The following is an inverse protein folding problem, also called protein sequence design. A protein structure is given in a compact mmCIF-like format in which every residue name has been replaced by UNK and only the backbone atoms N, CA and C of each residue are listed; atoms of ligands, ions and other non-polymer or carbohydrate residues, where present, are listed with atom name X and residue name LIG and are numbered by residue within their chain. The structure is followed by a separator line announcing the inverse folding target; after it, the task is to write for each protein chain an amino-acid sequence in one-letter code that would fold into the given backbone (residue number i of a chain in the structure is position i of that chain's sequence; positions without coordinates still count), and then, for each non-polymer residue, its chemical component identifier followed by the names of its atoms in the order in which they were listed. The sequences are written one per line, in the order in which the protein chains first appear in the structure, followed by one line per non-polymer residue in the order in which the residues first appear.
data_IF_756218980085
#
_entry.id   IF_756218980085
#
_cell.length_a   1.000
_cell.length_b   1.000
_cell.length_c   1.000
_cell.angle_alpha   90.00
_cell.angle_beta   90.00
_cell.angle_gamma   90.00
#
_symmetry.space_group_name_H-M   'P 1'
#
loop_
_entity.id
_entity.type
_entity.pdbx_description
1 polymer ?
#
# COMPACT_ATOMS: atom_id res chain seq x y z
N UNK A 1 -13.26 7.06 -10.54
CA UNK A 1 -12.97 6.46 -9.12
C UNK A 1 -12.74 7.42 -8.03
N UNK A 2 -13.14 6.51 -6.92
CA UNK A 2 -13.22 7.21 -5.47
C UNK A 2 -12.31 6.74 -5.14
N UNK A 3 -11.23 7.34 -4.16
CA UNK A 3 -10.22 6.82 -3.01
C UNK A 3 -10.10 7.35 -2.09
N UNK A 4 -10.65 6.78 -1.13
CA UNK A 4 -10.34 6.50 0.42
C UNK A 4 -8.80 5.65 0.94
N UNK A 5 -8.79 6.47 2.24
CA UNK A 5 -7.64 5.76 2.85
C UNK A 5 -8.29 5.79 4.30
N UNK A 6 -7.71 5.11 5.33
CA UNK A 6 -7.86 4.92 6.96
C UNK A 6 -7.11 6.04 7.51
N UNK A 7 -7.37 5.82 8.67
CA UNK A 7 -6.59 6.62 9.65
C UNK A 7 -4.91 6.31 9.89
N UNK A 8 -5.35 5.01 9.52
CA UNK A 8 -3.88 4.25 9.66
C UNK A 8 -2.86 4.38 8.08
N UNK A 9 -3.56 3.99 7.37
CA UNK A 9 -3.15 5.05 5.93
C UNK A 9 -2.53 6.18 6.04
N UNK A 10 -3.40 7.51 6.11
CA UNK A 10 -3.32 8.77 6.30
C UNK A 10 -1.95 8.86 7.78
N UNK A 11 -2.03 8.66 8.50
CA UNK A 11 -0.35 8.28 9.31
C UNK A 11 0.74 7.64 8.71
N UNK A 12 0.47 6.73 7.63
CA UNK A 12 1.77 6.21 7.59
C UNK A 12 2.02 7.56 6.07
N UNK A 13 1.00 7.82 5.61
CA UNK A 13 1.60 8.42 3.95
C UNK A 13 1.90 9.82 5.13
N UNK A 14 1.85 10.39 6.08
CA UNK A 14 2.55 11.49 6.32
C UNK A 14 3.92 10.73 7.36
N UNK A 15 4.25 9.81 7.60
CA UNK A 15 5.60 9.45 8.28
C UNK A 15 6.21 9.36 7.05
N UNK A 16 5.89 8.49 5.63
CA UNK A 16 6.83 8.05 4.75
C UNK A 16 6.97 9.23 3.84
N UNK A 17 5.90 10.42 3.79
CA UNK A 17 6.34 11.48 3.24
C UNK A 17 5.66 11.50 1.40
N UNK A 18 4.54 10.71 1.82
CA UNK A 18 3.41 10.38 0.36
C UNK A 18 2.75 11.26 0.20
N UNK A 19 2.47 12.20 -0.77
CA UNK A 19 2.01 12.68 -0.90
C UNK A 19 0.39 12.42 -1.71
N UNK A 20 -0.95 13.31 -1.73
CA UNK A 20 -1.94 12.85 -2.45
C UNK A 20 -1.41 12.27 -4.08
N UNK A 21 -0.34 13.04 -4.69
CA UNK A 21 -0.61 13.09 -6.02
C UNK A 21 0.16 11.45 -6.14
N UNK A 22 1.06 11.28 -5.03
CA UNK A 22 1.61 9.61 -5.13
C UNK A 22 0.22 8.76 -5.13
N UNK A 23 -0.51 9.45 -4.54
CA UNK A 23 -1.56 8.07 -4.38
C UNK A 23 -2.80 8.25 -5.43
N UNK A 24 -2.76 9.09 -6.59
CA UNK A 24 -3.09 9.65 -7.50
C UNK A 24 -2.85 8.23 -8.42
N UNK A 25 -1.38 8.85 -8.89
CA UNK A 25 -0.17 8.01 -9.47
C UNK A 25 -0.71 6.79 -9.22
N UNK A 26 -0.40 6.41 -8.26
CA UNK A 26 -0.17 5.00 -7.46
C UNK A 26 -2.21 4.18 -7.92
N UNK A 27 -3.30 4.96 -7.61
CA UNK A 27 -4.45 4.52 -8.07
C UNK A 27 -4.88 4.28 -9.53
N UNK A 28 -4.09 4.57 -10.75
CA UNK A 28 -4.32 5.32 -11.80
C UNK A 28 -3.48 3.38 -12.03
N UNK A 29 -2.36 3.22 -11.87
CA UNK A 29 -1.85 2.03 -11.91
C UNK A 29 -2.36 0.79 -11.43
N UNK A 30 -3.04 0.89 -10.32
CA UNK A 30 -3.73 0.13 -9.72
C UNK A 30 -4.94 -0.65 -10.85
N UNK A 31 -6.01 0.66 -11.22
CA UNK A 31 -6.90 0.69 -12.24
C UNK A 31 -6.31 -0.18 -13.53
N UNK A 32 -5.44 0.00 -13.77
CA UNK A 32 -4.22 -0.15 -14.85
C UNK A 32 -4.07 -1.73 -15.28
N UNK A 33 -4.22 -2.38 -13.84
CA UNK A 33 -3.80 -3.86 -13.47
C UNK A 33 -2.22 -3.89 -12.51
N UNK A 34 -1.90 -2.61 -12.64
CA UNK A 34 -0.11 -2.55 -12.14
C UNK A 34 -0.61 -2.87 -10.47
N UNK A 35 -0.27 -4.03 -9.94
CA UNK A 35 -0.03 -4.38 -8.55
C UNK A 35 1.06 -5.52 -8.24
N UNK A 36 1.84 -5.20 -7.24
CA UNK A 36 2.85 -6.54 -7.00
C UNK A 36 2.11 -7.78 -7.00
N UNK A 37 0.88 -8.21 -5.98
CA UNK A 37 0.43 -9.35 -5.76
C UNK A 37 -1.22 -9.18 -5.91
N UNK A 38 -1.73 -9.84 -5.74
CA UNK A 38 -2.91 -10.26 -5.66
C UNK A 38 -3.47 -11.17 -4.68
N UNK A 39 -3.92 -10.51 -3.62
CA UNK A 39 -4.33 -11.22 -2.31
C UNK A 39 -5.61 -11.81 -1.88
N UNK A 40 -6.35 -11.48 -2.87
CA UNK A 40 -7.50 -11.75 -2.60
C UNK A 40 -8.72 -11.88 -4.34
N UNK A 41 -8.04 -12.54 -5.42
CA UNK A 41 -8.93 -12.15 -6.42
C UNK A 41 -10.07 -11.09 -6.50
N UNK A 42 -8.32 -10.20 -7.23
CA UNK A 42 -9.27 -8.98 -7.27
C UNK A 42 -9.42 -7.52 -6.18
N UNK A 43 -9.31 -8.66 -5.18
CA UNK A 43 -10.51 -7.83 -4.60
C UNK A 43 -9.31 -7.02 -2.88
N UNK A 44 -7.98 -7.43 -3.12
CA UNK A 44 -6.90 -6.63 -2.33
C UNK A 44 -5.71 -6.81 -2.90
N UNK A 45 -5.21 -6.35 -3.00
CA UNK A 45 -3.76 -5.74 -3.71
C UNK A 45 -2.78 -5.81 -2.79
N UNK A 46 -1.68 -5.97 -3.27
CA UNK A 46 -0.22 -5.44 -2.78
C UNK A 46 0.65 -4.12 -3.73
N UNK A 47 0.68 -3.41 -2.78
CA UNK A 47 1.43 -2.80 -3.97
C UNK A 47 2.80 -1.99 -3.71
N UNK A 48 3.67 -1.65 -4.09
CA UNK A 48 4.42 -0.52 -3.52
C UNK A 48 4.78 0.83 -3.88
N UNK A 49 4.64 1.83 -2.65
CA UNK A 49 4.28 3.18 -3.27
C UNK A 49 5.89 3.69 -2.74
N UNK A 50 6.70 4.38 -3.24
CA UNK A 50 7.78 5.29 -3.54
C UNK A 50 7.82 6.53 -2.88
N UNK A 51 8.31 6.55 -1.57
CA UNK A 51 8.52 7.86 -1.42
C UNK A 51 9.39 8.90 -2.03
N UNK A 52 9.22 10.03 -2.29
CA UNK A 52 10.29 10.89 -2.76
C UNK A 52 11.39 10.64 -2.57
N UNK A 53 12.32 10.62 -3.69
CA UNK A 53 14.13 9.96 -4.26
C UNK A 53 14.20 8.37 -3.68
N UNK A 54 12.82 7.86 -3.55
CA UNK A 54 12.85 6.04 -3.39
C UNK A 54 12.81 5.55 -4.59
N UNK A 55 13.56 4.42 -4.61
CA UNK A 55 14.08 3.52 -5.65
C UNK A 55 12.19 2.56 -5.17
N UNK A 56 11.84 1.80 -6.10
CA UNK A 56 11.03 1.00 -6.35
C UNK A 56 11.23 -0.58 -4.88
N UNK A 57 12.47 -0.58 -5.99
CA UNK A 57 12.86 -1.72 -4.48
C UNK A 57 12.93 -1.23 -3.37
N UNK A 58 13.06 -0.25 -2.50
CA UNK A 58 13.41 0.09 -1.41
C UNK A 58 11.93 0.98 -0.97
N UNK A 59 10.81 0.68 -2.06
CA UNK A 59 10.15 1.62 -1.34
C UNK A 59 8.95 1.58 -0.04
N UNK A 60 8.24 2.21 -0.34
CA UNK A 60 7.21 1.60 0.87
C UNK A 60 5.90 0.58 0.43
N UNK A 61 5.47 -0.40 1.26
CA UNK A 61 4.33 -1.43 0.59
C UNK A 61 3.26 -0.72 1.62
N UNK A 62 1.84 -1.42 0.52
CA UNK A 62 0.46 -1.05 1.10
C UNK A 62 -0.40 -2.10 0.86
N UNK A 63 -1.21 -2.26 1.43
CA UNK A 63 -2.44 -3.23 0.59
C UNK A 63 -3.62 -2.22 0.77
N UNK A 64 -4.38 -2.21 -0.23
CA UNK A 64 -5.24 -1.80 -1.32
C UNK A 64 -6.64 -2.36 -1.03
N UNK A 65 -7.56 -2.57 -1.36
CA UNK A 65 -8.75 -2.74 -1.01
C UNK A 65 -9.70 -2.59 -2.52
N UNK A 66 -9.97 -2.98 -3.39
CA UNK A 66 -10.91 -2.86 -4.65
C UNK A 66 -11.77 -2.69 -4.36
N UNK A 67 -13.04 -2.16 -4.42
CA UNK A 67 -14.67 -2.35 -4.20
C UNK A 67 -15.21 -1.92 -5.56
N UNK A 68 -16.23 -3.36 -6.01
CA UNK A 68 -16.52 -3.05 -7.74
C UNK A 68 -15.71 -2.01 -8.70
N UNK A 69 -14.41 -2.13 -8.64
CA UNK A 69 -13.97 -1.77 -9.55
C UNK A 69 -13.86 -0.08 -9.91
N UNK A 70 -14.31 0.70 -9.05
CA UNK A 70 -14.83 1.57 -8.82
C UNK A 70 -14.03 2.59 -7.63
N UNK A 71 -14.45 2.10 -6.44
CA UNK A 71 -13.76 2.29 -5.14
C UNK A 71 -12.44 1.68 -4.58
N UNK A 72 -11.52 2.49 -4.56
CA UNK A 72 -10.11 2.17 -3.92
C UNK A 72 -10.00 2.29 -2.72
N UNK A 73 -9.45 1.50 -1.44
CA UNK A 73 -9.72 2.03 -0.17
C UNK A 73 -7.97 1.35 0.32
N UNK A 74 -7.00 2.48 0.55
CA UNK A 74 -5.66 1.99 0.88
C UNK A 74 -5.60 1.96 2.62
N UNK A 75 -6.09 1.15 2.88
CA UNK A 75 -6.28 -0.02 4.41
C UNK A 75 -4.85 0.66 5.07
N UNK A 76 -3.93 0.41 4.91
CA UNK A 76 -2.54 -0.04 5.62
C UNK A 76 -0.92 -0.08 4.46
N UNK A 77 -0.40 1.10 5.28
CA UNK A 77 0.98 1.36 4.64
C UNK A 77 2.30 1.03 5.39
N UNK A 78 3.44 1.11 5.20
CA UNK A 78 4.65 0.69 6.02
C UNK A 78 5.67 0.79 5.23
N UNK A 79 6.26 1.45 6.11
CA UNK A 79 8.24 1.49 5.44
C UNK A 79 8.52 0.64 5.44
N UNK A 80 9.18 0.22 4.32
CA UNK A 80 10.25 -0.96 3.84
C UNK A 80 11.14 -1.17 5.51
N UNK A 81 11.82 -0.45 5.98
CA UNK A 81 12.28 -0.19 7.25
C UNK A 81 11.90 -0.43 8.35
N UNK A 82 10.27 -0.42 8.46
CA UNK A 82 9.62 -0.54 9.76
C UNK A 82 9.24 -2.21 9.71
N UNK A 83 9.43 -2.71 8.75
CA UNK A 83 9.07 -4.07 8.09
C UNK A 83 9.45 -5.08 9.32
N UNK A 84 8.86 -5.73 10.22
CA UNK A 84 9.46 -6.42 11.15
C UNK A 84 10.48 -7.63 10.65
N UNK A 85 11.60 -7.70 11.35
CA UNK A 85 11.85 -8.98 10.39
C UNK A 85 12.25 -10.29 10.96
N UNK A 86 12.07 -10.06 12.43
CA UNK A 86 12.22 -11.14 13.46
C UNK A 86 10.91 -12.03 13.87
N UNK A 87 10.17 -10.57 14.04
CA UNK A 87 8.96 -11.36 15.03
C UNK A 87 8.12 -12.14 14.53
N UNK A 88 7.91 -12.33 13.41
CA UNK A 88 7.15 -13.15 12.88
C UNK A 88 6.79 -14.36 12.72
N UNK A 89 8.08 -15.14 12.90
CA UNK A 89 7.89 -16.74 13.03
C UNK A 89 7.61 -17.30 14.97
N UNK A 90 8.40 -16.65 15.30
CA UNK A 90 7.69 -16.91 17.15
C UNK A 90 6.71 -16.43 17.54
N UNK A 91 6.31 -15.39 17.10
CA UNK A 91 4.81 -15.06 17.31
C UNK A 91 3.75 -15.52 16.40
N UNK A 92 3.76 -15.97 15.65
CA UNK A 92 2.77 -16.46 14.60
C UNK A 92 2.74 -18.18 15.20
N UNK A 93 3.96 -18.43 16.12
CA UNK A 93 4.04 -20.33 16.54
C UNK A 93 3.25 -19.90 17.71
N UNK A 94 3.21 -18.71 18.29
CA UNK A 94 2.75 -18.86 19.84
C UNK A 94 1.28 -19.81 19.89
#
# INVERSE_FOLDING_TARGET
MKIYVTDSFDKFMRKAKVTDDVILKVSRELDSGLHDDDLDRGKLFKKRIASPKQSKRDSNRSVVAVQKGERLFFIQGWRKADIPKKVKKSQINC
#
